data_IF_731130522915
#
_entry.id   IF_731130522915
#
_cell.length_a   1.000
_cell.length_b   1.000
_cell.length_c   1.000
_cell.angle_alpha   90.00
_cell.angle_beta   90.00
_cell.angle_gamma   90.00
#
_symmetry.space_group_name_H-M   'P 1'
#
loop_
_entity.id
_entity.type
_entity.pdbx_description
1 polymer ?
#
# COMPACT_ATOMS: atom_id res chain seq x y z
N UNK A 1 14.11 2.81 -24.90
CA UNK A 1 12.61 2.45 -24.60
C UNK A 1 12.33 0.93 -24.88
N UNK A 2 12.57 -0.03 -23.73
CA UNK A 2 11.88 -1.06 -23.63
C UNK A 2 10.31 -0.84 -23.67
N UNK A 3 9.41 -0.46 -24.79
CA UNK A 3 8.27 -0.23 -24.95
C UNK A 3 7.23 -1.78 -24.52
N UNK A 4 6.86 -2.05 -23.15
CA UNK A 4 5.74 -3.42 -23.24
C UNK A 4 4.75 -3.02 -24.01
N UNK A 5 4.88 -4.33 -24.95
CA UNK A 5 3.49 -4.98 -25.43
C UNK A 5 3.02 -5.83 -24.20
N UNK A 6 1.28 -5.65 -23.91
CA UNK A 6 1.24 -6.16 -22.66
C UNK A 6 1.55 -7.65 -22.20
N UNK A 7 2.28 -7.94 -22.45
CA UNK A 7 3.28 -9.89 -22.59
C UNK A 7 4.63 -8.97 -21.86
N UNK A 8 5.16 -8.47 -20.46
CA UNK A 8 6.17 -8.30 -20.10
C UNK A 8 7.42 -9.54 -20.36
N UNK A 9 7.82 -9.09 -21.23
CA UNK A 9 8.99 -10.08 -21.51
C UNK A 9 10.46 -9.75 -20.74
N UNK A 10 11.11 -10.71 -19.39
CA UNK A 10 11.97 -10.55 -18.95
C UNK A 10 12.88 -10.54 -19.79
N UNK A 11 14.18 -9.64 -19.74
CA UNK A 11 15.31 -10.10 -20.45
C UNK A 11 15.96 -10.87 -19.43
N UNK A 12 16.79 -11.74 -19.74
CA UNK A 12 17.48 -12.77 -19.18
C UNK A 12 19.02 -12.17 -19.31
N UNK A 13 19.47 -11.32 -20.39
CA UNK A 13 20.76 -11.40 -20.36
C UNK A 13 20.95 -10.70 -21.05
N UNK A 14 21.64 -9.36 -21.14
CA UNK A 14 22.27 -8.09 -22.02
C UNK A 14 23.57 -8.37 -22.74
N UNK A 15 24.07 -8.15 -23.87
CA UNK A 15 24.98 -8.39 -24.12
C UNK A 15 25.35 -6.54 -24.56
N UNK A 16 27.04 -6.79 -23.93
CA UNK A 16 27.19 -5.11 -23.37
C UNK A 16 28.85 -4.64 -24.27
N UNK A 17 29.15 -3.88 -24.94
CA UNK A 17 29.93 -3.51 -26.07
C UNK A 17 30.92 -2.50 -25.38
N UNK A 18 32.28 -2.63 -25.36
CA UNK A 18 33.27 -1.28 -24.74
C UNK A 18 33.18 -0.72 -25.74
N UNK A 19 34.39 0.16 -25.57
CA UNK A 19 34.70 1.20 -26.45
C UNK A 19 35.27 0.64 -27.77
N UNK A 20 36.10 -0.59 -27.08
CA UNK A 20 36.61 -1.22 -28.63
C UNK A 20 35.95 -2.13 -29.67
N UNK A 21 34.29 -2.31 -29.31
CA UNK A 21 33.52 -2.54 -29.93
C UNK A 21 33.84 -4.31 -29.75
N UNK A 22 34.24 -4.96 -28.03
CA UNK A 22 34.20 -6.02 -28.04
C UNK A 22 33.22 -6.53 -26.91
N UNK A 23 32.60 -7.91 -27.22
CA UNK A 23 31.23 -7.90 -26.29
C UNK A 23 31.44 -8.76 -25.28
N UNK A 24 30.77 -8.02 -24.24
CA UNK A 24 30.56 -9.26 -22.85
C UNK A 24 29.22 -9.43 -22.49
N UNK A 25 28.82 -10.75 -22.69
CA UNK A 25 27.52 -11.30 -22.22
C UNK A 25 27.60 -10.77 -20.73
N UNK A 26 26.41 -9.77 -20.31
CA UNK A 26 26.12 -9.90 -18.77
C UNK A 26 24.80 -10.95 -18.18
N UNK A 27 24.79 -11.56 -17.70
CA UNK A 27 23.71 -12.30 -17.01
C UNK A 27 22.78 -11.67 -16.63
N UNK A 28 21.73 -11.64 -16.54
CA UNK A 28 20.94 -10.40 -15.25
C UNK A 28 20.28 -11.15 -14.08
N UNK A 29 20.50 -13.07 -14.47
CA UNK A 29 20.13 -13.76 -13.59
C UNK A 29 21.23 -14.88 -12.79
N UNK A 30 21.31 -15.74 -11.83
CA UNK A 30 22.39 -16.29 -11.26
C UNK A 30 22.77 -16.83 -12.73
N UNK A 31 24.32 -16.99 -12.42
CA UNK A 31 24.84 -18.40 -13.03
C UNK A 31 24.47 -19.57 -13.85
N UNK A 32 23.53 -20.00 -13.16
CA UNK A 32 23.08 -21.49 -13.23
C UNK A 32 21.95 -21.98 -14.42
N UNK A 33 21.52 -20.50 -14.47
CA UNK A 33 20.34 -20.46 -16.38
C UNK A 33 21.46 -20.48 -17.71
N UNK A 34 21.89 -21.16 -17.73
CA UNK A 34 22.14 -21.17 -19.36
C UNK A 34 21.02 -20.48 -19.86
N UNK A 35 21.52 -19.43 -20.95
CA UNK A 35 20.69 -18.45 -22.08
C UNK A 35 21.44 -19.00 -23.39
N UNK A 36 20.80 -19.17 -24.28
CA UNK A 36 21.02 -19.45 -25.83
C UNK A 36 21.49 -18.45 -26.85
N UNK A 37 22.30 -18.43 -27.32
CA UNK A 37 22.57 -16.77 -27.96
C UNK A 37 21.73 -16.50 -29.01
N UNK A 38 20.72 -17.63 -29.35
CA UNK A 38 19.46 -17.12 -29.89
C UNK A 38 18.58 -17.02 -29.53
N UNK A 39 18.75 -16.53 -28.02
CA UNK A 39 17.24 -15.96 -27.40
C UNK A 39 17.07 -15.19 -27.28
N UNK A 40 15.00 -14.95 -28.12
CA UNK A 40 14.67 -13.63 -27.96
C UNK A 40 14.76 -12.55 -26.94
N UNK A 41 14.97 -13.38 -25.91
CA UNK A 41 15.23 -12.26 -24.64
C UNK A 41 16.28 -11.83 -24.73
N UNK A 42 17.51 -12.10 -25.36
CA UNK A 42 18.62 -11.19 -25.26
C UNK A 42 18.51 -10.10 -26.20
N UNK A 43 18.85 -8.72 -25.53
CA UNK A 43 19.20 -7.59 -26.49
C UNK A 43 20.74 -7.81 -26.18
N UNK A 44 21.14 -6.39 -27.13
CA UNK A 44 22.15 -5.86 -27.30
C UNK A 44 21.99 -4.77 -27.26
N UNK A 45 22.93 -4.32 -26.56
CA UNK A 45 22.90 -2.77 -25.77
C UNK A 45 24.31 -1.99 -25.72
N UNK A 46 24.79 -0.71 -26.39
CA UNK A 46 25.70 0.20 -26.18
C UNK A 46 25.86 0.88 -25.40
N UNK A 47 26.58 -0.15 -24.26
CA UNK A 47 26.66 0.62 -22.80
C UNK A 47 27.21 2.07 -22.70
N UNK A 48 27.92 2.49 -23.62
CA UNK A 48 28.82 4.00 -23.58
C UNK A 48 27.55 4.80 -24.28
N UNK A 49 26.35 4.29 -24.62
CA UNK A 49 25.38 5.06 -25.20
C UNK A 49 23.92 5.14 -23.84
N UNK A 50 23.88 4.40 -23.39
CA UNK A 50 22.68 3.96 -21.68
C UNK A 50 22.89 5.27 -21.51
N UNK A 51 21.64 6.06 -20.89
CA UNK A 51 21.09 7.03 -20.58
C UNK A 51 20.35 6.17 -19.26
N UNK A 52 20.14 6.83 -17.74
CA UNK A 52 19.34 6.59 -16.77
C UNK A 52 18.51 7.78 -16.79
N UNK A 53 17.61 7.35 -17.34
CA UNK A 53 16.15 8.55 -17.58
C UNK A 53 14.96 7.98 -16.37
N UNK A 54 14.67 8.34 -15.65
CA UNK A 54 13.45 8.31 -14.37
C UNK A 54 13.82 6.98 -13.95
N UNK A 55 15.05 6.86 -13.04
CA UNK A 55 15.07 5.84 -11.88
C UNK A 55 13.87 6.12 -11.27
N UNK A 56 13.10 4.97 -11.00
CA UNK A 56 11.83 4.34 -10.20
C UNK A 56 11.97 3.67 -9.01
N UNK A 57 11.22 3.46 -7.92
CA UNK A 57 11.32 2.18 -7.37
C UNK A 57 10.23 1.30 -7.95
N UNK A 58 10.60 0.22 -8.00
CA UNK A 58 9.93 -0.79 -8.55
C UNK A 58 9.54 -2.07 -7.62
N UNK A 59 10.73 -2.29 -6.79
CA UNK A 59 10.45 -3.74 -5.66
C UNK A 59 9.78 -3.45 -4.56
N UNK A 60 9.91 -2.56 -4.00
CA UNK A 60 8.72 -2.17 -3.21
C UNK A 60 7.33 -2.67 -3.63
N UNK A 61 7.25 -1.41 -4.14
CA UNK A 61 5.75 -1.37 -4.70
C UNK A 61 5.11 -2.82 -5.63
N UNK A 62 6.00 -3.21 -6.31
CA UNK A 62 6.10 -4.58 -6.84
C UNK A 62 5.49 -5.75 -5.54
N UNK A 63 6.13 -5.65 -4.74
CA UNK A 63 5.90 -7.01 -3.61
C UNK A 63 4.29 -5.91 -3.02
N UNK A 64 4.34 -4.68 -2.69
CA UNK A 64 3.15 -4.16 -2.45
C UNK A 64 1.62 -4.52 -3.08
N UNK A 65 2.15 -4.34 -3.96
CA UNK A 65 1.16 -4.94 -5.21
C UNK A 65 0.51 -6.29 -5.97
N UNK A 66 1.69 -6.99 -5.41
CA UNK A 66 1.46 -8.37 -5.16
C UNK A 66 0.52 -9.27 -3.79
N UNK A 67 1.40 -8.48 -2.83
CA UNK A 67 0.34 -8.47 -1.48
C UNK A 67 -0.78 -8.12 -2.08
N UNK A 68 -1.31 -7.08 -2.09
CA UNK A 68 -2.44 -6.66 -2.28
C UNK A 68 -3.34 -7.37 -2.96
N UNK A 69 -3.35 -7.89 -4.37
CA UNK A 69 -3.72 -9.11 -4.63
C UNK A 69 -3.97 -10.61 -4.40
N UNK A 70 -3.20 -10.86 -3.75
CA UNK A 70 -2.80 -12.18 -2.50
C UNK A 70 -3.77 -12.09 -1.57
N UNK A 71 -4.10 -11.13 -1.20
CA UNK A 71 -5.30 -10.51 -0.06
C UNK A 71 -6.56 -10.79 -0.75
N UNK A 72 -6.42 -10.42 -1.90
CA UNK A 72 -8.06 -10.39 -2.96
C UNK A 72 -8.47 -8.50 -2.86
N UNK A 73 -7.68 -8.15 -1.84
CA UNK A 73 -8.12 -6.50 -2.35
C UNK A 73 -8.43 -5.66 -3.19
N UNK A 74 -8.13 -6.31 -4.29
CA UNK A 74 -8.20 -6.01 -5.95
C UNK A 74 -9.49 -5.76 -6.41
N UNK A 75 -10.23 -7.27 -6.36
CA UNK A 75 -11.52 -7.51 -6.35
C UNK A 75 -12.37 -7.11 -5.27
N UNK A 76 -12.28 -7.35 -3.94
CA UNK A 76 -12.67 -6.37 -3.05
C UNK A 76 -13.41 -5.04 -3.70
N UNK A 77 -12.16 -3.72 -3.67
CA UNK A 77 -12.56 -2.81 -3.81
C UNK A 77 -12.61 -2.19 -5.33
N UNK A 78 -12.51 -2.92 -6.61
CA UNK A 78 -13.22 -2.81 -7.46
C UNK A 78 -15.04 -2.99 -7.45
N UNK A 79 -15.16 -3.76 -6.81
CA UNK A 79 -16.70 -4.27 -6.50
C UNK A 79 -17.36 -3.02 -5.83
N UNK A 80 -16.69 -2.85 -4.44
CA UNK A 80 -17.14 -1.73 -3.32
C UNK A 80 -16.98 -0.51 -3.59
N UNK A 81 -15.92 0.17 -4.96
CA UNK A 81 -16.02 1.57 -4.67
C UNK A 81 -15.66 2.12 -5.82
N UNK A 82 -15.13 1.26 -6.90
CA UNK A 82 -15.39 1.55 -8.56
C UNK A 82 -16.55 2.17 -9.15
N UNK A 83 -16.62 2.81 -10.16
CA UNK A 83 -17.80 3.58 -10.60
C UNK A 83 -17.26 4.18 -11.94
N UNK A 84 -18.06 3.89 -12.97
CA UNK A 84 -17.76 3.84 -14.52
C UNK A 84 -17.59 5.46 -14.71
N UNK A 85 -17.65 6.70 -13.73
CA UNK A 85 -17.39 7.78 -14.08
C UNK A 85 -16.29 8.17 -13.45
N UNK A 86 -15.41 7.89 -12.65
CA UNK A 86 -14.22 7.85 -12.12
C UNK A 86 -12.78 7.45 -13.41
N UNK A 87 -12.55 8.97 -13.72
CA UNK A 87 -11.31 8.72 -14.69
C UNK A 87 -10.20 8.07 -14.16
N UNK A 88 -9.84 7.82 -12.78
CA UNK A 88 -9.03 6.60 -12.62
C UNK A 88 -10.02 5.95 -11.21
N UNK A 89 -9.55 4.61 -11.64
CA UNK A 89 -10.35 2.90 -10.39
C UNK A 89 -9.79 3.54 -9.16
N UNK A 90 -11.11 3.85 -8.37
CA UNK A 90 -10.59 4.01 -6.78
C UNK A 90 -10.25 2.73 -6.31
N UNK A 91 -10.42 1.33 -6.38
CA UNK A 91 -9.34 0.83 -6.29
C UNK A 91 -8.29 0.76 -6.30
N UNK A 92 -7.59 1.11 -7.40
CA UNK A 92 -6.47 1.44 -8.10
C UNK A 92 -5.91 2.62 -6.85
N UNK A 93 -6.41 3.35 -6.56
CA UNK A 93 -6.19 4.51 -5.79
C UNK A 93 -6.33 3.75 -3.94
N UNK A 94 -7.11 3.09 -3.64
CA UNK A 94 -7.06 2.19 -2.58
C UNK A 94 -5.56 1.60 -2.43
N UNK A 95 -5.38 1.25 -3.59
CA UNK A 95 -3.73 0.57 -3.39
C UNK A 95 -2.77 1.65 -2.92
N UNK A 96 -2.53 2.58 -3.62
CA UNK A 96 -2.02 3.38 -4.03
C UNK A 96 -1.83 3.78 -2.41
N UNK A 97 -2.78 4.08 -1.51
CA UNK A 97 -2.77 4.54 -0.17
C UNK A 97 -2.54 3.76 0.78
N UNK A 98 -2.36 2.35 0.80
CA UNK A 98 -2.09 1.01 1.04
C UNK A 98 -0.68 0.86 1.19
N UNK A 99 -0.48 0.90 -0.23
CA UNK A 99 1.45 0.15 -0.84
C UNK A 99 1.79 1.73 0.10
N UNK A 100 1.82 2.74 0.16
CA UNK A 100 2.49 3.88 0.84
C UNK A 100 2.84 3.87 2.38
N UNK A 101 1.39 3.23 2.98
CA UNK A 101 1.31 2.98 4.55
C UNK A 101 1.99 1.98 4.56
N UNK A 102 2.55 0.75 4.07
CA UNK A 102 3.48 -0.34 3.95
C UNK A 102 5.06 0.12 4.13
N UNK A 103 5.15 1.47 3.00
CA UNK A 103 6.82 1.01 2.61
C UNK A 103 7.07 2.64 2.73
N UNK A 104 6.85 3.67 3.10
CA UNK A 104 6.71 5.18 3.11
C UNK A 104 5.94 5.95 3.82
N UNK A 105 5.40 5.53 4.62
CA UNK A 105 4.02 6.47 5.04
C UNK A 105 4.19 7.64 5.46
N UNK A 106 3.17 8.84 4.78
CA UNK A 106 3.64 9.62 4.69
C UNK A 106 2.03 10.74 4.75
N UNK A 107 1.89 12.41 4.77
CA UNK A 107 0.46 12.70 4.38
C UNK A 107 0.44 12.73 2.76
N UNK A 108 -1.26 12.61 2.51
CA UNK A 108 -0.92 12.50 1.03
C UNK A 108 -0.59 13.54 -0.17
N UNK A 109 -0.36 14.76 0.63
CA UNK A 109 0.75 15.86 0.16
C UNK A 109 1.42 15.06 -0.42
N UNK A 110 2.64 14.55 0.67
CA UNK A 110 3.77 13.75 0.15
C UNK A 110 3.67 12.86 -0.63
N UNK A 111 2.58 12.02 -0.49
CA UNK A 111 1.96 11.20 -1.67
C UNK A 111 2.76 11.48 -2.88
N UNK A 112 1.47 12.53 -3.17
CA UNK A 112 1.35 13.27 -4.47
C UNK A 112 3.25 13.87 -5.25
N UNK A 113 3.36 14.71 -4.15
CA UNK A 113 4.59 15.45 -4.85
C UNK A 113 5.94 14.61 -4.78
N UNK A 114 6.10 13.71 -3.64
CA UNK A 114 7.38 13.26 -3.64
C UNK A 114 7.50 11.72 -3.97
N UNK A 115 6.86 10.78 -3.20
CA UNK A 115 6.14 9.78 -3.47
C UNK A 115 6.19 8.53 -4.42
N UNK A 116 4.75 9.17 -4.92
CA UNK A 116 4.15 8.35 -6.07
C UNK A 116 5.32 8.91 -7.29
N UNK A 117 5.63 10.29 -8.07
CA UNK A 117 6.35 10.05 -8.93
C UNK A 117 7.53 9.33 -8.62
N UNK A 118 7.80 9.00 -7.68
CA UNK A 118 9.47 8.32 -7.39
C UNK A 118 9.44 7.01 -7.85
N UNK A 119 8.11 6.05 -7.40
CA UNK A 119 7.70 5.16 -7.81
C UNK A 119 7.32 4.55 -9.20
N UNK A 120 7.28 3.61 -9.70
CA UNK A 120 6.61 2.58 -10.50
C UNK A 120 5.04 2.09 -10.45
N UNK A 121 4.40 2.54 -9.62
CA UNK A 121 2.91 2.40 -9.78
C UNK A 121 2.39 2.64 -10.49
N UNK A 122 2.61 4.12 -11.42
CA UNK A 122 1.96 3.91 -12.15
C UNK A 122 2.01 3.07 -13.32
N UNK A 123 3.30 2.29 -13.63
CA UNK A 123 3.22 1.35 -14.65
C UNK A 123 2.43 0.34 -14.18
N UNK A 124 2.81 0.05 -12.94
CA UNK A 124 1.94 -1.57 -12.07
C UNK A 124 0.60 -1.33 -11.90
N UNK A 125 0.25 -0.30 -11.71
CA UNK A 125 -1.72 -0.20 -11.37
C UNK A 125 -2.38 0.73 -12.72
N UNK A 126 -1.41 0.58 -13.86
CA UNK A 126 -1.93 0.99 -15.45
C UNK A 126 -2.57 2.50 -15.28
N UNK A 127 -1.97 3.41 -14.09
CA UNK A 127 -2.33 4.80 -14.19
C UNK A 127 -1.82 5.81 -14.47
N UNK A 128 -2.15 6.92 -15.72
CA UNK A 128 -1.69 8.11 -16.38
C UNK A 128 -0.91 8.70 -14.98
N UNK A 129 0.21 9.00 -15.81
CA UNK A 129 1.53 10.00 -14.74
C UNK A 129 0.71 11.88 -14.33
N UNK A 130 0.48 11.77 -13.46
CA UNK A 130 -0.34 13.51 -12.71
C UNK A 130 -1.92 13.07 -12.58
N UNK A 131 -1.98 11.69 -12.50
CA UNK A 131 -3.72 11.74 -11.85
C UNK A 131 -3.83 10.90 -10.91
N UNK A 132 -2.86 11.03 -10.11
CA UNK A 132 -2.83 10.89 -8.71
C UNK A 132 -2.41 12.16 -7.86
N UNK A 133 -3.13 12.66 -6.94
CA UNK A 133 -3.19 13.78 -6.50
C UNK A 133 -3.61 14.02 -4.97
N UNK A 134 -3.52 14.92 -4.00
CA UNK A 134 -4.10 14.79 -2.78
C UNK A 134 -5.74 14.78 -2.46
N UNK A 135 -5.99 15.69 -3.37
CA UNK A 135 -7.46 15.84 -3.57
C UNK A 135 -8.25 14.41 -3.63
N UNK A 136 -7.87 13.65 -4.82
CA UNK A 136 -8.33 12.02 -4.72
C UNK A 136 -7.58 11.56 -3.70
N UNK A 137 -6.57 11.32 -3.23
CA UNK A 137 -6.59 10.51 -2.40
C UNK A 137 -7.50 10.76 -1.00
N UNK A 138 -7.84 11.51 -0.63
CA UNK A 138 -8.69 11.83 0.46
C UNK A 138 -9.81 11.80 0.48
N UNK A 139 -10.82 12.08 -1.06
CA UNK A 139 -11.76 11.48 -1.78
C UNK A 139 -12.04 10.10 -1.29
N UNK A 140 -10.87 9.15 -2.00
CA UNK A 140 -10.83 7.69 -1.48
C UNK A 140 -11.21 6.91 -0.31
N UNK A 141 -9.94 8.08 0.84
CA UNK A 141 -10.11 7.45 2.11
C UNK A 141 -12.01 7.76 2.25
N UNK A 142 -13.27 8.61 1.98
CA UNK A 142 -14.32 9.54 2.04
C UNK A 142 -15.04 7.76 1.96
N UNK A 143 -14.48 7.63 0.52
CA UNK A 143 -15.33 6.41 -0.06
C UNK A 143 -15.17 5.16 0.61
N UNK A 144 -13.81 4.27 1.06
CA UNK A 144 -13.55 3.45 1.42
C UNK A 144 -14.26 3.23 3.10
N UNK A 145 -14.64 4.98 3.40
CA UNK A 145 -14.96 4.70 5.00
C UNK A 145 -16.18 3.93 5.55
N UNK A 146 -17.23 3.64 4.41
CA UNK A 146 -18.63 2.86 4.29
C UNK A 146 -18.28 1.52 3.98
N UNK A 147 -17.29 1.27 3.77
CA UNK A 147 -16.92 -0.52 3.33
C UNK A 147 -16.29 -1.08 4.33
N UNK A 148 -15.74 -0.41 5.67
CA UNK A 148 -15.06 -0.80 7.07
C UNK A 148 -15.57 -2.11 7.07
N UNK A 149 -16.55 -2.58 7.86
CA UNK A 149 -17.32 -3.47 7.94
C UNK A 149 -17.26 -5.04 7.18
N UNK A 150 -17.20 -4.44 5.98
CA UNK A 150 -17.25 -5.72 4.81
C UNK A 150 -15.69 -5.86 4.43
N UNK A 151 -15.10 -4.79 4.64
CA UNK A 151 -13.27 -5.13 4.54
C UNK A 151 -12.91 -6.25 5.58
N UNK A 152 -13.15 -5.76 6.75
CA UNK A 152 -12.72 -6.26 8.27
C UNK A 152 -13.13 -7.97 7.66
N UNK A 153 -14.71 -8.18 7.68
CA UNK A 153 -15.16 -9.72 7.25
C UNK A 153 -14.55 -10.53 6.20
N UNK A 154 -13.83 -9.58 5.13
CA UNK A 154 -13.20 -9.86 3.72
C UNK A 154 -11.87 -10.82 4.35
N UNK A 155 -10.79 -9.72 4.92
CA UNK A 155 -9.83 -10.15 5.43
C UNK A 155 -9.62 -10.88 6.58
N UNK A 156 -10.27 -10.98 7.48
CA UNK A 156 -10.83 -12.09 8.23
C UNK A 156 -11.00 -13.28 7.49
N UNK A 157 -11.75 -13.30 6.48
CA UNK A 157 -11.69 -14.31 5.61
C UNK A 157 -10.84 -14.93 5.12
N UNK A 158 -9.66 -14.25 4.56
CA UNK A 158 -8.64 -14.52 3.46
C UNK A 158 -7.42 -15.03 4.51
N UNK A 159 -7.47 -13.78 5.81
CA UNK A 159 -6.18 -14.73 6.98
C UNK A 159 -6.69 -16.20 7.34
N UNK A 160 -7.62 -16.41 7.35
CA UNK A 160 -8.23 -17.88 7.45
C UNK A 160 -8.04 -19.36 6.10
N UNK A 161 -8.03 -18.47 5.11
CA UNK A 161 -7.78 -19.05 3.83
C UNK A 161 -6.47 -19.03 3.83
N UNK A 162 -5.39 -18.37 3.98
CA UNK A 162 -4.15 -17.93 3.53
C UNK A 162 -3.12 -18.69 4.77
N UNK A 163 -3.62 -18.75 5.84
CA UNK A 163 -2.65 -18.52 7.02
C UNK A 163 -3.39 -19.51 8.18
N UNK A 164 -4.63 -20.08 8.31
CA UNK A 164 -5.13 -20.95 9.01
C UNK A 164 -5.34 -20.01 10.03
N UNK A 165 -5.59 -18.55 10.17
CA UNK A 165 -5.70 -17.54 11.23
C UNK A 165 -7.02 -18.20 12.20
N UNK A 166 -7.09 -18.44 12.98
CA UNK A 166 -8.33 -18.57 14.08
C UNK A 166 -8.54 -17.09 14.71
N UNK A 167 -10.10 -16.92 15.33
CA UNK A 167 -10.76 -16.03 16.03
C UNK A 167 -11.10 -16.27 16.87
N UNK A 168 -10.47 -16.93 18.11
CA UNK A 168 -10.94 -17.87 19.33
C UNK A 168 -10.59 -17.29 20.10
N UNK A 169 -9.90 -16.58 20.24
CA UNK A 169 -8.96 -15.48 21.31
C UNK A 169 -8.82 -14.09 20.41
N UNK A 170 -9.14 -13.16 21.31
CA UNK A 170 -8.71 -11.30 20.33
C UNK A 170 -8.03 -10.87 22.18
N UNK A 171 -6.83 -10.09 21.34
CA UNK A 171 -6.37 -9.45 22.10
C UNK A 171 -6.59 -7.52 21.57
N UNK A 172 -6.54 -6.78 22.58
CA UNK A 172 -6.53 -5.53 22.08
C UNK A 172 -5.58 -4.58 22.61
N UNK A 173 -5.47 -3.56 22.09
CA UNK A 173 -4.22 -2.57 22.62
C UNK A 173 -4.65 -1.18 22.22
N UNK A 174 -4.76 -0.27 23.07
CA UNK A 174 -5.52 0.70 22.30
C UNK A 174 -3.90 1.69 22.51
N UNK A 175 -3.88 2.75 21.24
CA UNK A 175 -2.53 3.68 20.99
C UNK A 175 -3.52 5.23 21.06
N UNK A 176 -3.16 6.36 21.12
CA UNK A 176 -2.70 7.95 20.84
C UNK A 176 -2.42 7.79 19.77
N UNK A 177 -3.27 8.49 18.37
CA UNK A 177 -2.57 8.99 17.83
C UNK A 177 -3.18 10.94 17.43
N UNK A 178 -1.64 11.76 17.13
CA UNK A 178 -1.76 12.79 17.29
C UNK A 178 -1.94 13.76 16.02
N UNK A 179 -2.57 15.11 15.83
CA UNK A 179 -2.53 15.91 14.80
C UNK A 179 -1.87 16.82 14.76
N UNK A 180 -1.00 17.43 13.48
CA UNK A 180 -0.29 18.12 13.60
C UNK A 180 -0.73 19.24 12.39
N UNK A 181 -1.59 20.28 12.89
CA UNK A 181 -2.76 21.37 12.54
C UNK A 181 -4.01 21.31 12.65
N UNK A 182 -4.69 22.21 12.70
CA UNK A 182 -6.01 22.57 13.15
C UNK A 182 -7.12 21.71 13.20
N UNK A 183 -7.17 20.84 13.69
CA UNK A 183 -8.44 19.41 14.24
C UNK A 183 -9.63 20.23 14.95
N UNK A 184 -9.73 21.69 15.01
CA UNK A 184 -10.63 22.19 15.51
C UNK A 184 -11.67 22.01 15.60
N UNK A 185 -12.82 21.21 14.27
CA UNK A 185 -13.64 20.94 13.66
C UNK A 185 -13.93 19.66 13.75
N UNK A 186 -13.07 18.76 13.81
CA UNK A 186 -13.40 17.61 14.66
C UNK A 186 -13.68 16.70 16.03
N UNK A 187 -14.52 16.62 15.97
CA UNK A 187 -15.55 16.31 17.22
C UNK A 187 -14.83 15.24 18.06
N UNK A 188 -14.18 14.36 17.61
CA UNK A 188 -13.19 13.01 18.22
C UNK A 188 -11.74 14.05 18.49
N UNK A 189 -11.68 14.64 18.14
CA UNK A 189 -9.99 15.34 18.16
C UNK A 189 -10.31 16.11 19.92
N UNK A 190 -9.16 15.57 20.69
CA UNK A 190 -8.94 16.62 21.84
C UNK A 190 -8.10 16.18 22.80
N UNK A 191 -7.74 17.20 23.39
CA UNK A 191 -6.66 17.11 24.32
C UNK A 191 -6.61 15.94 25.50
N UNK A 192 -5.51 15.03 25.83
CA UNK A 192 -5.66 14.26 26.68
C UNK A 192 -4.40 13.55 27.11
N UNK A 193 -3.84 12.31 27.32
CA UNK A 193 -2.94 11.83 27.84
C UNK A 193 -2.33 11.43 26.59
N UNK A 194 -1.39 12.34 26.34
CA UNK A 194 0.10 11.68 24.91
C UNK A 194 0.60 10.69 25.15
N UNK A 195 0.79 9.56 24.33
CA UNK A 195 2.23 8.30 24.40
C UNK A 195 3.23 9.33 24.38
N UNK A 196 3.01 9.77 23.25
CA UNK A 196 4.04 10.37 21.91
C UNK A 196 4.50 11.77 22.57
N UNK A 197 4.43 11.81 24.09
CA UNK A 197 4.77 13.53 24.76
C UNK A 197 4.45 14.98 23.95
N UNK A 198 3.41 14.29 23.28
CA UNK A 198 2.57 15.66 22.30
C UNK A 198 1.43 16.80 23.02
N UNK A 199 1.63 16.85 24.53
CA UNK A 199 0.33 17.85 24.71
C UNK A 199 -0.16 18.84 24.19
N UNK A 200 0.83 19.08 23.65
CA UNK A 200 0.02 20.74 22.36
C UNK A 200 -0.77 20.35 21.68
N UNK A 201 -0.80 18.89 21.03
CA UNK A 201 -1.75 18.28 19.84
C UNK A 201 -2.68 17.95 20.53
N UNK A 202 -3.88 17.91 19.29
CA UNK A 202 -5.10 17.10 19.59
C UNK A 202 -4.75 15.65 19.27
N UNK A 203 -5.75 14.52 19.69
CA UNK A 203 -4.86 13.74 19.46
C UNK A 203 -6.36 12.67 19.53
N UNK A 204 -6.54 11.54 19.08
CA UNK A 204 -7.41 10.26 18.77
C UNK A 204 -7.62 8.67 19.35
N UNK A 205 -7.83 8.69 20.23
CA UNK A 205 -7.90 6.82 20.57
C UNK A 205 -8.09 6.26 19.74
N UNK A 206 -7.55 5.07 19.68
CA UNK A 206 -7.38 4.01 18.21
C UNK A 206 -7.32 2.64 19.12
N UNK A 207 -8.38 1.95 19.23
CA UNK A 207 -8.19 0.17 19.28
C UNK A 207 -8.23 -0.47 18.63
N UNK A 208 -6.54 -1.28 18.35
CA UNK A 208 -6.50 -2.53 17.50
C UNK A 208 -7.22 -3.88 17.98
N UNK A 209 -7.74 -4.82 17.41
CA UNK A 209 -8.28 -5.78 17.92
C UNK A 209 -7.57 -6.86 16.98
N UNK A 210 -6.73 -8.34 17.36
CA UNK A 210 -6.27 -8.59 16.79
C UNK A 210 -6.38 -10.02 17.85
N UNK A 211 -6.34 -11.18 16.78
CA UNK A 211 -6.34 -12.90 17.10
C UNK A 211 -5.07 -12.82 18.18
N UNK A 212 -4.40 -14.21 18.42
CA UNK A 212 -3.11 -14.39 19.29
C UNK A 212 -1.98 -14.47 18.29
N UNK A 213 -2.23 -14.57 17.02
CA UNK A 213 -0.85 -14.39 15.85
C UNK A 213 -0.87 -13.06 15.33
N UNK A 214 -1.44 -12.22 16.20
CA UNK A 214 -1.77 -10.58 15.77
C UNK A 214 -2.12 -10.16 14.04
N UNK A 215 -2.94 -11.64 13.54
CA UNK A 215 -3.89 -10.58 12.72
C UNK A 215 -4.95 -9.66 12.98
N UNK A 216 -5.33 -8.59 12.14
CA UNK A 216 -6.07 -7.51 12.63
C UNK A 216 -7.17 -8.42 12.13
N UNK A 217 -8.73 -7.95 13.62
CA UNK A 217 -9.82 -8.28 13.74
C UNK A 217 -10.22 -7.21 13.13
N UNK A 218 -10.31 -6.28 13.71
CA UNK A 218 -11.06 -4.81 13.80
C UNK A 218 -10.30 -3.59 14.62
N UNK A 219 -10.82 -2.56 14.17
CA UNK A 219 -10.18 -1.36 14.90
C UNK A 219 -11.78 -0.47 15.30
N UNK A 220 -11.55 0.54 16.57
CA UNK A 220 -12.27 1.45 16.54
C UNK A 220 -11.69 2.71 17.36
N UNK A 221 -12.17 3.69 16.76
CA UNK A 221 -11.57 5.49 17.34
C UNK A 221 -12.94 5.90 18.48
N UNK A 222 -11.92 6.52 19.37
CA UNK A 222 -12.48 7.14 20.48
C UNK A 222 -11.75 8.22 20.35
N UNK A 223 -12.83 9.28 20.79
CA UNK A 223 -12.44 10.83 21.75
C UNK A 223 -10.72 10.86 22.48
N UNK A 224 -10.03 12.06 21.96
CA UNK A 224 -8.70 11.57 22.40
C UNK A 224 -8.60 11.55 23.79
N UNK A 225 -9.51 12.08 24.94
CA UNK A 225 -9.57 12.57 26.26
C UNK A 225 -9.72 10.86 26.77
N UNK A 226 -10.80 9.79 26.30
CA UNK A 226 -11.07 8.78 26.38
C UNK A 226 -10.18 7.68 27.55
N UNK A 227 -10.83 7.53 28.38
CA UNK A 227 -9.83 6.05 29.37
C UNK A 227 -9.81 4.65 29.02
N UNK A 228 -8.81 4.58 28.99
CA UNK A 228 -8.69 2.88 28.58
C UNK A 228 -9.99 1.80 29.06
N UNK A 229 -10.40 2.60 30.19
CA UNK A 229 -11.72 1.52 31.38
C UNK A 229 -13.16 1.71 30.49
N UNK A 230 -13.12 2.98 29.97
CA UNK A 230 -14.05 3.22 29.65
C UNK A 230 -14.61 2.68 28.00
N UNK A 231 -13.48 2.04 27.59
CA UNK A 231 -13.58 1.98 25.84
C UNK A 231 -14.04 0.09 26.12
N UNK A 232 -13.32 -0.57 26.87
CA UNK A 232 -13.62 -1.91 26.96
C UNK A 232 -15.03 -2.54 27.07
N UNK A 233 -16.08 -1.87 27.19
CA UNK A 233 -17.19 -2.38 27.08
C UNK A 233 -18.30 -1.78 25.84
N UNK A 234 -17.66 -1.33 24.76
CA UNK A 234 -18.04 -0.28 23.77
C UNK A 234 -17.52 -1.74 22.86
N UNK A 235 -16.12 -2.16 22.89
CA UNK A 235 -15.34 -3.32 21.89
C UNK A 235 -15.62 -4.69 22.94
N UNK A 236 -15.81 -5.06 23.34
CA UNK A 236 -16.93 -5.97 23.61
C UNK A 236 -18.30 -6.37 23.05
N UNK A 237 -18.89 -5.55 23.14
CA UNK A 237 -20.13 -5.00 22.28
C UNK A 237 -19.80 -5.09 20.80
N UNK A 238 -19.02 -4.67 20.04
CA UNK A 238 -18.62 -4.55 18.61
C UNK A 238 -17.95 -5.94 18.39
N UNK A 239 -17.61 -6.72 19.20
CA UNK A 239 -17.18 -7.86 18.60
C UNK A 239 -17.80 -9.01 18.89
N UNK A 240 -18.74 -8.95 19.53
CA UNK A 240 -19.91 -9.76 19.78
C UNK A 240 -20.90 -9.58 18.43
N UNK A 241 -20.98 -8.31 18.37
CA UNK A 241 -21.69 -8.20 16.27
C UNK A 241 -20.96 -8.51 15.25
N UNK A 242 -19.86 -9.27 15.60
CA UNK A 242 -19.08 -9.67 14.22
C UNK A 242 -18.27 -11.11 14.18
#
# INVERSE_FOLDING_TARGET
EVNGSAEARWLKSVEVFNEQGEAQQLKLFPSHIEVPDDDPQVARVLVNRVRLERTRQFGACFLGWELWKHLGLDGFFEQAVDDDAAEVPWSRVAAVLAINRLWAPGSELAVEERWYPSTALDDLLEIEEGKINDTRLYRCLDRILPHKTKLEQHLKQRYGELFGAEFDVLLYDLTSTYMEGAAENNPMMGRGYSRDHRPDCEQMVIALIVNREGFPFSYETFDGNRADVSTMETILRMVERK
#
